data_IF_263110650462
#
_entry.id   IF_263110650462
#
_cell.length_a   1.000
_cell.length_b   1.000
_cell.length_c   1.000
_cell.angle_alpha   90.00
_cell.angle_beta   90.00
_cell.angle_gamma   90.00
#
_symmetry.space_group_name_H-M   'P 1'
#
loop_
_entity.id
_entity.type
_entity.pdbx_description
1 polymer ?
#
# COMPACT_ATOMS: atom_id res chain seq x y z
N UNK A 1 33.15 45.78 5.46
CA UNK A 1 32.76 44.41 5.72
C UNK A 1 31.63 44.00 6.01
N UNK A 2 30.91 43.28 4.87
CA UNK A 2 29.71 43.22 4.93
C UNK A 2 29.65 41.75 5.76
N UNK A 3 28.80 41.51 6.87
CA UNK A 3 28.68 40.22 7.65
C UNK A 3 28.16 39.15 6.71
N UNK A 4 29.33 38.16 6.88
CA UNK A 4 28.77 36.67 6.19
C UNK A 4 28.02 36.33 6.76
N UNK A 5 26.43 36.34 6.02
CA UNK A 5 25.59 35.45 6.28
C UNK A 5 25.99 34.07 6.76
N UNK A 6 25.38 32.98 7.32
CA UNK A 6 25.60 31.59 7.78
C UNK A 6 24.80 30.62 5.95
N UNK A 7 23.87 32.10 5.52
CA UNK A 7 23.25 31.02 4.06
C UNK A 7 24.10 31.12 2.87
N UNK A 8 25.22 31.98 2.57
CA UNK A 8 26.51 32.30 2.12
C UNK A 8 27.65 31.51 1.73
N UNK A 9 27.57 30.15 2.89
CA UNK A 9 28.50 29.21 2.30
C UNK A 9 28.09 28.25 1.11
N UNK A 10 28.80 28.40 0.13
CA UNK A 10 28.83 27.64 -0.60
C UNK A 10 29.15 26.02 -0.56
N UNK A 11 28.80 25.12 -0.45
CA UNK A 11 28.94 23.84 -0.42
C UNK A 11 29.48 23.37 -1.77
N UNK A 12 30.88 22.70 -2.22
CA UNK A 12 30.96 21.85 -3.53
C UNK A 12 30.51 20.61 -3.17
N UNK A 13 29.69 20.52 -4.74
CA UNK A 13 29.23 18.92 -5.03
C UNK A 13 29.86 18.45 -6.47
N UNK A 14 30.29 17.49 -6.07
CA UNK A 14 31.45 17.13 -7.66
C UNK A 14 30.36 16.97 -9.06
N UNK A 15 29.39 16.43 -8.77
CA UNK A 15 28.59 15.72 -9.95
C UNK A 15 27.61 17.57 -10.32
N UNK A 16 27.18 18.74 -9.31
CA UNK A 16 26.33 19.76 -9.71
C UNK A 16 27.48 20.81 -9.27
N UNK A 17 28.51 21.04 -9.08
CA UNK A 17 29.14 22.18 -8.77
C UNK A 17 29.02 23.04 -7.53
N UNK A 18 29.38 24.58 -7.65
CA UNK A 18 28.78 24.96 -5.90
C UNK A 18 26.87 25.04 -5.90
N UNK A 19 26.83 24.99 -4.68
CA UNK A 19 25.42 25.15 -4.41
C UNK A 19 25.00 25.87 -2.88
N UNK A 20 24.38 26.44 -2.53
CA UNK A 20 23.97 27.62 -1.41
C UNK A 20 22.85 26.26 -0.15
N UNK A 21 23.26 26.22 1.06
CA UNK A 21 22.75 25.33 1.49
C UNK A 21 21.37 25.14 1.18
N UNK A 22 20.84 26.53 1.12
CA UNK A 22 19.01 26.09 0.48
C UNK A 22 19.48 25.29 -0.66
N UNK A 23 20.16 25.94 -1.57
CA UNK A 23 19.82 24.73 -3.14
C UNK A 23 20.12 23.33 -3.03
N UNK A 24 20.95 23.23 -1.74
CA UNK A 24 21.17 21.84 -1.44
C UNK A 24 19.99 20.89 -0.76
N UNK A 25 19.53 21.86 0.06
CA UNK A 25 17.84 21.12 0.70
C UNK A 25 16.98 20.88 -0.03
N UNK A 26 16.79 21.96 -1.30
CA UNK A 26 15.73 21.82 -2.33
C UNK A 26 16.12 20.36 -2.81
N UNK A 27 17.61 20.28 -3.40
CA UNK A 27 18.01 19.49 -3.95
C UNK A 27 17.39 17.87 -3.61
N UNK A 28 17.69 17.50 -2.42
CA UNK A 28 17.56 16.32 -1.17
C UNK A 28 15.86 15.76 -1.51
N UNK A 29 15.05 17.25 -1.50
CA UNK A 29 13.38 17.26 -1.39
C UNK A 29 12.77 16.31 -3.09
N UNK A 30 13.56 16.79 -3.89
CA UNK A 30 13.89 16.60 -5.31
C UNK A 30 14.05 14.96 -5.72
N UNK A 31 15.19 14.94 -5.25
CA UNK A 31 15.92 13.46 -5.12
C UNK A 31 14.73 12.16 -4.67
N UNK A 32 14.46 12.72 -3.55
CA UNK A 32 13.64 12.12 -2.70
C UNK A 32 11.96 11.97 -3.51
N UNK A 33 11.17 12.71 -4.17
CA UNK A 33 10.78 13.00 -4.68
C UNK A 33 10.38 12.28 -6.13
N UNK A 34 11.75 12.47 -7.22
CA UNK A 34 12.04 11.21 -8.12
C UNK A 34 11.68 9.61 -7.63
N UNK A 35 12.55 9.52 -6.79
CA UNK A 35 12.65 8.10 -5.78
C UNK A 35 11.01 7.21 -5.81
N UNK A 36 10.56 8.17 -5.55
CA UNK A 36 8.84 8.04 -5.05
C UNK A 36 7.91 8.03 -6.14
N UNK A 37 8.15 8.83 -7.35
CA UNK A 37 8.11 8.32 -9.02
C UNK A 37 8.45 7.17 -9.51
N UNK A 38 9.30 7.03 -9.46
CA UNK A 38 9.92 5.21 -9.99
C UNK A 38 9.32 4.35 -9.05
N UNK A 39 9.00 4.36 -7.96
CA UNK A 39 8.03 3.15 -7.10
C UNK A 39 6.72 3.28 -7.84
N UNK A 40 5.82 5.11 -7.65
CA UNK A 40 4.50 4.94 -8.82
C UNK A 40 4.10 4.41 -10.12
N UNK A 41 5.51 4.68 -11.29
CA UNK A 41 5.32 4.08 -12.10
C UNK A 41 5.38 2.70 -12.46
N UNK A 42 6.42 2.12 -11.87
CA UNK A 42 6.82 0.75 -11.32
C UNK A 42 5.22 -0.40 -11.18
N UNK A 43 4.68 0.44 -10.05
CA UNK A 43 3.41 0.02 -9.41
C UNK A 43 2.60 -0.07 -10.84
N UNK A 44 2.26 1.02 -11.23
CA UNK A 44 1.21 1.41 -12.40
C UNK A 44 1.50 0.18 -13.25
N UNK A 45 2.55 0.35 -13.71
CA UNK A 45 3.48 -0.81 -14.92
C UNK A 45 2.74 -2.21 -14.02
N UNK A 46 2.84 -2.72 -13.11
CA UNK A 46 2.40 -3.99 -12.67
C UNK A 46 1.20 -4.07 -12.67
N UNK A 47 0.44 -3.35 -11.99
CA UNK A 47 -1.20 -3.24 -12.41
C UNK A 47 -1.40 -3.50 -13.55
N UNK A 48 -1.14 -2.98 -14.23
CA UNK A 48 -1.49 -2.84 -15.94
C UNK A 48 -1.18 -4.44 -16.31
N UNK A 49 -0.08 -5.22 -16.27
CA UNK A 49 0.43 -6.47 -15.62
C UNK A 49 -0.37 -7.29 -15.86
N UNK A 50 -0.89 -7.20 -14.42
CA UNK A 50 -1.75 -8.01 -13.46
C UNK A 50 -2.83 -8.38 -14.33
N UNK A 51 -3.30 -8.83 -15.32
CA UNK A 51 -4.27 -9.63 -16.01
C UNK A 51 -4.45 -10.77 -14.84
N UNK A 52 -5.80 -10.47 -14.36
CA UNK A 52 -6.94 -11.24 -13.09
C UNK A 52 -7.21 -12.07 -14.34
N UNK A 53 -6.91 -13.28 -14.13
CA UNK A 53 -7.60 -14.36 -14.51
C UNK A 53 -9.31 -14.38 -14.41
N UNK A 54 -10.04 -14.14 -15.57
CA UNK A 54 -11.43 -14.31 -15.12
C UNK A 54 -12.08 -15.85 -14.63
N UNK A 55 -10.97 -17.09 -14.76
CA UNK A 55 -11.45 -17.89 -13.87
C UNK A 55 -11.52 -18.10 -12.07
N UNK A 56 -10.27 -17.13 -11.85
CA UNK A 56 -10.54 -16.92 -10.74
C UNK A 56 -11.35 -16.00 -10.03
N UNK A 57 -12.15 -15.04 -10.71
CA UNK A 57 -12.71 -14.59 -10.58
C UNK A 57 -13.96 -15.77 -10.23
N UNK A 58 -14.08 -16.30 -9.00
CA UNK A 58 -15.55 -17.10 -8.71
C UNK A 58 -16.71 -16.40 -8.22
N UNK A 59 -17.43 -16.85 -9.03
CA UNK A 59 -19.34 -15.82 -8.56
C UNK A 59 -18.76 -16.46 -6.70
N UNK A 60 -19.64 -15.29 -6.50
CA UNK A 60 -20.19 -15.17 -4.88
C UNK A 60 -21.17 -16.37 -4.98
N UNK A 61 -20.59 -17.44 -3.97
CA UNK A 61 -21.51 -18.47 -3.16
C UNK A 61 -21.17 -19.77 -4.29
N UNK A 62 -19.96 -20.16 -4.76
CA UNK A 62 -19.76 -20.87 -6.01
C UNK A 62 -19.43 -22.24 -4.99
N UNK A 63 -19.23 -22.17 -3.79
CA UNK A 63 -19.40 -23.15 -3.16
C UNK A 63 -20.39 -23.75 -2.27
N UNK A 64 -21.42 -22.92 -2.47
CA UNK A 64 -22.95 -22.97 -2.20
C UNK A 64 -24.07 -23.55 -3.10
N UNK A 65 -23.61 -23.20 -4.18
CA UNK A 65 -24.40 -23.74 -5.39
C UNK A 65 -25.16 -24.87 -5.14
N UNK A 66 -24.69 -26.04 -4.47
CA UNK A 66 -25.66 -27.17 -3.99
C UNK A 66 -25.99 -27.27 -2.49
N UNK A 67 -25.93 -26.25 -1.93
CA UNK A 67 -26.62 -26.05 -0.60
C UNK A 67 -27.82 -24.97 -0.69
N UNK A 68 -28.96 -26.44 -0.82
CA UNK A 68 -30.61 -25.79 -0.59
C UNK A 68 -30.96 -24.67 0.32
N UNK A 69 -31.42 -23.71 0.11
CA UNK A 69 -31.58 -23.23 1.44
C UNK A 69 -32.34 -23.49 2.94
N UNK A 70 -32.98 -24.72 2.22
CA UNK A 70 -33.61 -25.79 3.29
C UNK A 70 -32.46 -26.68 4.08
N UNK A 71 -31.44 -26.67 3.26
CA UNK A 71 -30.14 -27.63 3.75
C UNK A 71 -29.23 -26.47 4.57
N UNK A 72 -29.48 -25.25 4.34
CA UNK A 72 -28.63 -24.35 5.34
C UNK A 72 -29.09 -24.05 6.23
N UNK A 73 -30.67 -23.97 6.35
CA UNK A 73 -31.85 -23.75 7.35
C UNK A 73 -31.30 -24.62 8.59
N UNK A 74 -31.43 -25.50 8.09
CA UNK A 74 -31.76 -27.08 8.40
C UNK A 74 -30.11 -27.15 9.64
N UNK A 75 -29.26 -26.87 9.00
CA UNK A 75 -27.91 -27.14 9.41
C UNK A 75 -27.57 -25.56 10.66
N UNK A 76 -28.53 -24.58 10.19
CA UNK A 76 -28.07 -23.41 11.01
C UNK A 76 -29.16 -23.31 12.25
N UNK A 77 -30.31 -24.11 11.99
CA UNK A 77 -30.87 -24.26 13.47
C UNK A 77 -30.57 -25.51 14.12
N UNK A 78 -29.89 -26.74 13.38
CA UNK A 78 -28.81 -27.68 14.56
C UNK A 78 -27.89 -27.23 15.19
N UNK A 79 -27.17 -25.92 14.68
CA UNK A 79 -26.14 -25.55 14.85
C UNK A 79 -26.85 -24.71 16.33
N UNK A 80 -26.47 -25.36 17.73
CA UNK A 80 -26.64 -24.97 18.87
C UNK A 80 -26.05 -23.23 19.49
N UNK A 81 -25.99 -22.74 18.38
CA UNK A 81 -25.62 -21.66 18.37
C UNK A 81 -26.21 -20.40 19.41
N UNK A 82 -26.93 -21.01 20.10
CA UNK A 82 -27.67 -20.18 21.92
C UNK A 82 -26.98 -20.54 22.90
N UNK A 83 -26.24 -22.34 22.85
CA UNK A 83 -25.93 -23.04 24.31
C UNK A 83 -24.45 -22.59 23.75
N UNK A 84 -24.07 -21.05 24.91
CA UNK A 84 -23.06 -21.44 25.30
C UNK A 84 -22.78 -22.45 26.97
N UNK A 85 -21.68 -23.06 26.57
CA UNK A 85 -21.41 -23.61 27.79
C UNK A 85 -20.39 -22.74 28.58
N UNK A 86 -21.45 -22.19 29.80
CA UNK A 86 -21.34 -21.73 31.04
C UNK A 86 -20.71 -22.99 32.08
N UNK A 87 -19.60 -23.42 31.59
CA UNK A 87 -18.82 -23.63 32.88
C UNK A 87 -19.36 -24.89 33.58
N UNK A 88 -18.50 -26.08 33.94
CA UNK A 88 -18.36 -26.35 35.64
C UNK A 88 -17.02 -26.55 35.73
N UNK A 89 -16.56 -25.49 36.70
CA UNK A 89 -14.99 -26.06 37.46
C UNK A 89 -14.74 -27.36 38.29
#
# INVERSE_FOLDING_TARGET
MAAKKKTDELARWDDYGFATYGQLKLMTDVVQAKNKFALVEATMAWVDTVDFHVASIVHPFKDTEDVTKDTHKHTVDNMNLGAWYAGRH
#
